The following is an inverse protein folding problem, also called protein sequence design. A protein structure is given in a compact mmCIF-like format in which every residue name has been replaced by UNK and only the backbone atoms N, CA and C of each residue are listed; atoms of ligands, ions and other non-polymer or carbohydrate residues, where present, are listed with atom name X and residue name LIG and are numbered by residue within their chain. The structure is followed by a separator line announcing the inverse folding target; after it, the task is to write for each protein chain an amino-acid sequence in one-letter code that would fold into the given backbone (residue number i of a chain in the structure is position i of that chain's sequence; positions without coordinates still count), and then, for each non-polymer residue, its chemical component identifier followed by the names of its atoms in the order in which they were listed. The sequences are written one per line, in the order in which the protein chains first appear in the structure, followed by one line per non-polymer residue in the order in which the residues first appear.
data_IF_481966021024
#
_entry.id   IF_481966021024
#
_cell.length_a   1.000
_cell.length_b   1.000
_cell.length_c   1.000
_cell.angle_alpha   90.00
_cell.angle_beta   90.00
_cell.angle_gamma   90.00
#
_symmetry.space_group_name_H-M   'P 1'
#
loop_
_entity.id
_entity.type
_entity.pdbx_description
1 polymer ?
#
# COMPACT_ATOMS: atom_id res chain seq x y z
N UNK A 1 1.20 -3.23 -2.98
CA UNK A 1 0.15 -2.18 -3.07
C UNK A 1 -0.10 -1.27 -2.05
N UNK A 2 -0.48 -0.10 -2.58
CA UNK A 2 -0.75 1.40 -1.16
C UNK A 2 -1.83 1.86 -2.33
N UNK A 3 -2.31 2.55 -1.32
CA UNK A 3 -3.35 3.55 -1.74
C UNK A 3 -3.29 5.24 -1.82
N UNK A 4 -3.15 6.36 -1.93
CA UNK A 4 -3.64 7.63 -1.49
C UNK A 4 -4.69 8.06 -1.37
N UNK A 5 -4.92 9.48 -0.32
CA UNK A 5 -5.87 10.35 -0.42
C UNK A 5 -6.02 11.51 -0.13
N UNK A 6 -6.52 12.62 -0.27
CA UNK A 6 -6.21 14.11 -0.22
C UNK A 6 -6.44 13.96 1.15
N UNK A 7 -5.20 14.49 1.67
CA UNK A 7 -5.52 15.02 3.45
C UNK A 7 -6.61 15.50 3.68
N UNK A 8 -7.30 15.35 5.17
CA UNK A 8 -8.18 16.08 5.73
C UNK A 8 -7.51 16.77 7.50
N UNK A 9 -8.05 17.88 7.25
CA UNK A 9 -7.61 18.13 8.49
C UNK A 9 -8.80 18.40 9.49
N UNK A 10 -9.69 17.70 9.02
CA UNK A 10 -10.88 18.02 10.01
C UNK A 10 -11.10 17.01 11.06
N UNK A 11 -11.38 16.99 11.95
CA UNK A 11 -12.22 15.50 12.68
C UNK A 11 -12.87 14.95 11.99
N UNK A 12 -13.17 13.44 11.87
CA UNK A 12 -14.37 12.96 11.22
C UNK A 12 -14.61 13.09 9.58
N UNK A 13 -13.79 13.93 8.84
CA UNK A 13 -13.60 13.86 7.57
C UNK A 13 -12.69 12.83 6.62
N UNK A 14 -13.23 12.51 5.97
CA UNK A 14 -12.33 11.44 5.07
C UNK A 14 -12.79 12.12 3.40
N UNK A 15 -10.98 11.77 2.53
CA UNK A 15 -11.90 11.97 1.13
C UNK A 15 -12.02 10.74 0.33
N UNK A 16 -12.14 10.30 -0.87
CA UNK A 16 -12.18 9.03 -1.20
C UNK A 16 -10.94 8.89 -1.72
N UNK A 17 -10.26 7.76 -2.00
CA UNK A 17 -9.15 7.24 -2.75
C UNK A 17 -9.19 7.49 -4.19
N UNK A 18 -7.59 8.44 -4.00
CA UNK A 18 -7.21 9.60 -5.46
C UNK A 18 -6.46 8.91 -6.17
N UNK A 19 -5.10 7.57 -5.80
CA UNK A 19 -4.39 7.08 -6.08
C UNK A 19 -4.30 5.93 -5.44
N UNK A 20 -4.29 4.63 -6.57
CA UNK A 20 -3.62 3.47 -6.12
C UNK A 20 -2.76 2.96 -6.65
N UNK A 21 -1.37 2.51 -6.17
CA UNK A 21 -0.35 2.00 -6.81
C UNK A 21 0.22 0.51 -6.40
N UNK A 22 0.02 0.09 -7.86
CA UNK A 22 0.47 -1.07 -7.87
C UNK A 22 1.77 -1.27 -8.20
N UNK A 23 2.95 -2.15 -7.71
CA UNK A 23 4.36 -2.31 -8.02
C UNK A 23 4.52 -3.50 -8.22
N UNK A 24 5.09 -4.14 -9.28
CA UNK A 24 5.83 -5.71 -9.34
C UNK A 24 7.61 -5.07 -9.41
N UNK A 25 8.31 -5.88 -9.18
CA UNK A 25 9.66 -5.44 -8.87
C UNK A 25 10.14 -4.28 -9.23
N UNK A 26 10.09 -4.65 -10.35
CA UNK A 26 10.54 -3.53 -11.98
C UNK A 26 9.55 -1.94 -12.17
N UNK A 27 8.42 -2.38 -11.77
CA UNK A 27 7.33 -1.02 -12.40
C UNK A 27 6.30 -0.98 -11.37
N UNK A 28 6.08 0.23 -11.39
CA UNK A 28 5.03 0.77 -10.60
C UNK A 28 3.85 1.49 -11.44
N UNK A 29 2.47 0.90 -11.56
CA UNK A 29 1.58 1.64 -11.75
C UNK A 29 1.18 2.85 -10.77
N UNK A 30 0.68 3.75 -11.26
CA UNK A 30 0.27 4.55 -10.35
C UNK A 30 -1.35 4.90 -11.26
N UNK A 31 -2.62 4.58 -10.49
CA UNK A 31 -3.95 4.82 -11.10
C UNK A 31 -4.71 5.59 -10.47
N UNK A 32 -4.69 6.85 -11.03
CA UNK A 32 -5.41 8.44 -10.27
C UNK A 32 -6.64 8.09 -11.03
N UNK A 33 -7.43 7.48 -9.19
CA UNK A 33 -9.02 7.46 -9.46
C UNK A 33 -9.62 8.61 -8.75
N UNK A 34 -9.38 9.21 -8.90
CA UNK A 34 -10.08 10.76 -8.87
C UNK A 34 -10.34 11.18 -10.46
N UNK A 35 -10.02 10.60 -11.65
CA UNK A 35 -9.70 10.67 -12.50
C UNK A 35 -10.10 9.80 -13.76
N UNK A 36 -9.83 8.65 -13.22
CA UNK A 36 -10.69 7.51 -14.02
C UNK A 36 -11.15 6.88 -13.19
N UNK A 37 -11.70 5.88 -13.78
CA UNK A 37 -12.96 4.77 -12.60
C UNK A 37 -11.82 3.67 -12.03
N UNK A 38 -12.50 3.01 -11.05
CA UNK A 38 -11.86 1.79 -10.46
C UNK A 38 -12.39 0.28 -11.87
N UNK A 39 -11.70 0.80 -12.74
CA UNK A 39 -12.34 -0.24 -14.20
C UNK A 39 -11.95 -1.57 -13.60
N UNK A 40 -12.73 -2.55 -14.64
CA UNK A 40 -12.90 -3.72 -14.71
C UNK A 40 -11.33 -4.77 -14.27
N UNK A 41 -10.17 -4.14 -15.49
CA UNK A 41 -9.02 -5.00 -15.18
C UNK A 41 -8.43 -5.01 -14.27
N UNK A 42 -8.70 -3.76 -13.57
CA UNK A 42 -7.88 -3.36 -11.91
C UNK A 42 -8.49 -4.32 -10.84
N UNK A 43 -10.07 -4.27 -11.19
CA UNK A 43 -11.02 -5.41 -10.49
C UNK A 43 -10.08 -6.53 -10.55
N UNK A 44 -10.38 -6.93 -11.39
CA UNK A 44 -10.21 -8.59 -11.73
C UNK A 44 -8.79 -9.02 -11.57
N UNK A 45 -7.86 -7.99 -11.28
CA UNK A 45 -7.04 -8.20 -10.37
C UNK A 45 -6.50 -8.34 -8.94
N UNK A 46 -7.02 -7.16 -8.31
CA UNK A 46 -7.66 -7.17 -7.56
C UNK A 46 -8.71 -8.71 -6.58
N UNK A 47 -9.14 -9.39 -7.27
CA UNK A 47 -9.93 -10.64 -6.89
C UNK A 47 -9.18 -11.68 -7.47
N UNK A 48 -8.19 -11.76 -8.11
CA UNK A 48 -7.35 -12.77 -8.62
C UNK A 48 -6.47 -13.62 -7.66
N UNK A 49 -6.71 -14.22 -6.83
CA UNK A 49 -6.09 -15.26 -5.56
C UNK A 49 -4.55 -15.81 -6.25
N UNK A 50 -4.20 -16.02 -7.50
CA UNK A 50 -3.60 -16.10 -8.01
C UNK A 50 -2.15 -15.18 -7.87
N UNK A 51 -2.79 -14.26 -7.96
CA UNK A 51 -2.02 -13.15 -7.74
C UNK A 51 -1.41 -12.48 -6.64
N UNK A 52 -0.67 -12.80 -5.83
CA UNK A 52 -0.41 -11.90 -4.49
C UNK A 52 -0.42 -10.39 -4.41
N UNK A 53 -0.92 -9.47 -3.78
CA UNK A 53 -0.69 -8.36 -3.56
C UNK A 53 -0.55 -8.23 -2.37
N UNK A 54 0.72 -7.66 -1.90
CA UNK A 54 1.11 -7.11 -0.34
C UNK A 54 0.83 -6.07 -0.01
N UNK A 55 0.28 -5.68 0.92
CA UNK A 55 0.39 -4.41 1.64
C UNK A 55 0.50 -3.97 3.38
N UNK A 56 0.20 -2.99 3.53
CA UNK A 56 0.85 -2.27 4.97
C UNK A 56 -0.86 -1.86 4.96
N UNK A 57 -1.70 -2.52 6.36
CA UNK A 57 -3.41 -2.14 6.36
C UNK A 57 -4.15 -2.27 5.01
N UNK A 58 -4.23 -3.97 5.07
CA UNK A 58 -4.57 -4.52 3.56
C UNK A 58 -6.52 -3.43 3.88
N UNK A 59 -7.19 -4.70 4.99
CA UNK A 59 -8.16 -4.23 5.67
C UNK A 59 -8.71 -2.66 5.45
N UNK A 60 -8.00 -1.69 5.68
CA UNK A 60 -8.10 -0.55 5.40
C UNK A 60 -8.12 0.10 4.22
N UNK A 61 -7.38 -0.03 3.49
CA UNK A 61 -7.00 -0.29 1.94
C UNK A 61 -8.37 -0.51 1.34
N UNK A 62 -8.62 -1.95 1.62
CA UNK A 62 -9.78 -2.38 1.00
C UNK A 62 -11.05 -2.00 1.15
N UNK A 63 -11.44 -1.59 2.37
CA UNK A 63 -12.26 -0.66 2.91
C UNK A 63 -12.90 0.63 1.30
N UNK A 64 -11.48 1.37 1.40
CA UNK A 64 -11.98 2.30 1.21
C UNK A 64 -11.53 2.17 -0.35
N UNK A 65 -11.29 1.22 -1.11
CA UNK A 65 -11.34 1.05 -2.39
C UNK A 65 -12.93 0.43 -3.07
N UNK A 66 -13.73 -0.16 -1.93
CA UNK A 66 -15.08 -0.35 -1.49
C UNK A 66 -16.11 0.76 -1.36
N UNK A 67 -15.37 1.61 -1.31
CA UNK A 67 -16.47 3.19 -1.11
C UNK A 67 -16.52 3.20 -2.84
N UNK A 68 -15.59 2.98 -3.34
CA UNK A 68 -15.97 3.34 -5.17
C UNK A 68 -16.54 2.57 -5.78
N UNK A 69 -16.05 1.05 -5.61
CA UNK A 69 -17.05 0.19 -6.12
C UNK A 69 -16.62 -1.27 -5.68
N UNK A 70 -17.68 -2.19 -5.45
CA UNK A 70 -18.34 -2.93 -4.35
C UNK A 70 -16.66 -4.27 -5.48
N UNK A 71 -16.13 -5.12 -4.93
CA UNK A 71 -15.48 -6.02 -5.12
C UNK A 71 -15.38 -7.13 -4.36
N UNK A 72 -14.97 -8.84 -4.54
CA UNK A 72 -14.66 -9.66 -3.62
C UNK A 72 -13.03 -9.46 -3.52
N UNK A 73 -11.72 -9.48 -2.48
CA UNK A 73 -10.47 -9.45 -2.56
C UNK A 73 -10.03 -10.74 -2.97
N UNK A 74 -9.00 -11.00 -3.30
CA UNK A 74 -8.43 -12.48 -3.21
C UNK A 74 -6.86 -12.18 -3.37
N UNK A 75 -5.80 -13.37 -2.64
CA UNK A 75 -4.41 -12.86 -2.74
C UNK A 75 -3.93 -12.16 -2.19
N UNK A 76 -4.35 -11.40 -1.12
CA UNK A 76 -4.26 -10.37 -0.76
C UNK A 76 -3.02 -10.67 0.70
N UNK A 77 -2.21 -9.53 0.91
CA UNK A 77 -0.97 -10.36 2.05
C UNK A 77 -0.79 -8.99 2.82
N UNK A 78 -1.18 -8.76 4.14
CA UNK A 78 -1.02 -7.60 4.65
C UNK A 78 0.30 -8.31 5.75
N UNK A 79 1.38 -7.18 5.59
CA UNK A 79 2.66 -7.08 6.29
C UNK A 79 2.24 -7.15 7.59
N UNK A 80 1.37 -6.21 8.27
CA UNK A 80 0.77 -6.11 9.55
C UNK A 80 0.31 -7.16 10.50
N UNK A 81 0.04 -8.06 9.35
CA UNK A 81 -0.86 -9.40 9.83
C UNK A 81 0.57 -10.29 10.35
N UNK A 82 1.37 -10.69 9.03
CA UNK A 82 2.16 -10.93 9.31
C UNK A 82 3.58 -11.10 10.30
N UNK A 83 4.04 -10.23 9.90
CA UNK A 83 5.30 -9.59 10.99
C UNK A 83 5.47 -9.58 12.26
N UNK A 84 4.36 -10.47 13.24
CA UNK A 84 4.77 -11.12 14.61
C UNK A 84 5.14 -11.95 14.29
N UNK A 85 5.54 -12.76 13.57
CA UNK A 85 5.56 -14.02 12.80
C UNK A 85 7.20 -14.50 13.22
N UNK A 86 7.94 -12.85 12.93
CA UNK A 86 9.59 -13.05 12.86
C UNK A 86 9.79 -11.43 13.85
N UNK A 87 8.80 -11.79 14.76
CA UNK A 87 9.22 -11.03 16.06
C UNK A 87 8.67 -9.64 16.03
N UNK A 88 8.19 -9.22 14.88
CA UNK A 88 8.24 -7.56 14.63
C UNK A 88 6.45 -7.26 14.81
N UNK A 89 6.53 -6.22 15.78
CA UNK A 89 5.53 -5.65 16.73
C UNK A 89 5.04 -4.70 16.13
N UNK A 90 5.82 -3.92 15.18
CA UNK A 90 5.52 -2.48 14.22
C UNK A 90 4.63 -3.07 13.17
N UNK A 91 3.82 -1.25 13.24
CA UNK A 91 2.71 -1.59 12.00
C UNK A 91 3.33 -0.93 11.03
N UNK A 92 3.94 0.90 11.23
CA UNK A 92 3.68 1.21 10.27
C UNK A 92 4.76 0.95 9.08
N UNK A 93 5.22 1.02 7.90
CA UNK A 93 5.71 1.23 6.53
C UNK A 93 6.98 1.32 6.72
N UNK A 94 6.98 2.80 7.27
CA UNK A 94 8.28 3.39 7.50
C UNK A 94 9.16 2.36 8.41
N UNK A 95 8.59 2.39 9.42
CA UNK A 95 9.17 1.42 10.63
C UNK A 95 9.59 -0.22 10.08
N UNK A 96 8.19 -1.04 9.70
CA UNK A 96 8.57 -2.06 8.75
C UNK A 96 10.13 -2.08 7.98
N UNK A 97 10.06 -0.97 6.96
CA UNK A 97 11.01 -1.29 5.96
C UNK A 97 12.21 -0.64 6.95
N UNK A 98 12.38 0.28 7.77
CA UNK A 98 13.71 0.15 8.62
C UNK A 98 13.75 -1.09 9.59
N UNK A 99 12.91 -1.45 10.04
CA UNK A 99 13.79 -2.91 9.84
C UNK A 99 13.98 -4.31 9.83
N UNK A 100 13.37 -4.32 8.27
CA UNK A 100 13.21 -5.43 7.36
C UNK A 100 14.43 -5.11 6.44
N UNK A 101 14.55 -3.85 6.14
CA UNK A 101 15.22 -3.41 4.96
C UNK A 101 16.67 -2.34 5.25
N UNK A 102 16.49 -2.21 6.90
CA UNK A 102 17.71 -1.19 7.10
C UNK A 102 17.37 0.05 6.81
N UNK A 103 16.49 0.03 5.89
CA UNK A 103 16.02 1.89 5.53
C UNK A 103 15.03 2.08 5.53
N UNK A 104 14.70 3.63 5.88
CA UNK A 104 13.44 3.86 6.10
C UNK A 104 12.73 4.79 5.16
N UNK A 105 11.54 4.32 4.47
CA UNK A 105 10.84 5.46 3.41
C UNK A 105 10.57 6.76 3.84
N UNK A 106 10.49 7.53 3.49
CA UNK A 106 10.44 9.19 3.42
C UNK A 106 9.10 9.43 3.65
N UNK A 107 8.31 10.37 4.58
CA UNK A 107 7.41 10.59 4.84
C UNK A 107 6.93 12.54 3.60
N UNK A 108 7.69 12.79 3.62
CA UNK A 108 8.07 14.29 3.25
C UNK A 108 6.40 14.24 2.06
N UNK A 109 6.15 13.26 1.11
CA UNK A 109 4.77 13.93 0.49
C UNK A 109 3.70 13.21 1.27
N UNK A 110 3.58 13.21 1.84
CA UNK A 110 2.17 12.53 2.84
C UNK A 110 1.29 13.28 3.03
N UNK A 111 1.15 14.10 3.11
CA UNK A 111 0.18 15.78 3.15
C UNK A 111 -0.25 16.41 1.82
N UNK A 112 0.84 15.61 0.98
CA UNK A 112 0.78 16.86 -0.69
C UNK A 112 -0.84 16.45 -0.79
N UNK A 113 -0.93 17.01 -2.06
CA UNK A 113 -2.44 17.62 -3.32
C UNK A 113 -2.32 15.96 -3.87
N UNK A 114 -2.80 14.76 -3.76
CA UNK A 114 -2.78 14.18 -4.48
C UNK A 114 -4.25 14.22 -5.99
N UNK A 115 -4.49 14.94 -5.67
CA UNK A 115 -5.90 15.47 -6.50
C UNK A 115 -5.50 16.63 -7.55
N UNK A 116 -4.29 17.11 -7.38
CA UNK A 116 -3.44 18.15 -7.98
C UNK A 116 -3.95 17.52 -9.61
N UNK A 117 -3.99 18.83 -10.62
CA UNK A 117 -4.04 18.22 -11.71
C UNK A 117 -2.89 17.51 -12.57
N UNK A 118 -2.01 17.57 -11.92
CA UNK A 118 -0.28 16.59 -12.70
C UNK A 118 -0.01 16.59 -11.34
N UNK A 119 0.75 15.36 -11.19
CA UNK A 119 1.48 14.83 -9.92
C UNK A 119 3.08 15.09 -10.36
N UNK A 120 3.73 15.80 -9.80
CA UNK A 120 5.07 15.93 -9.67
C UNK A 120 5.95 14.83 -10.23
N UNK A 121 6.92 14.75 -10.26
CA UNK A 121 8.05 13.48 -9.97
C UNK A 121 7.78 13.36 -8.67
N UNK A 122 8.63 13.57 -8.05
CA UNK A 122 8.62 13.60 -6.61
C UNK A 122 7.80 13.05 -5.92
N UNK A 123 6.05 13.05 -6.02
CA UNK A 123 5.00 12.67 -5.52
C UNK A 123 4.57 11.56 -6.02
N UNK A 124 5.11 10.78 -7.57
CA UNK A 124 4.94 9.94 -8.49
C UNK A 124 6.07 9.03 -7.82
N UNK A 125 6.98 9.17 -7.84
CA UNK A 125 8.13 8.32 -7.23
C UNK A 125 8.32 7.84 -5.63
N UNK A 126 7.91 9.17 -4.88
CA UNK A 126 6.95 9.25 -3.43
C UNK A 126 6.37 7.75 -3.52
N UNK A 127 5.09 7.92 -4.06
CA UNK A 127 3.84 6.62 -3.94
C UNK A 127 4.03 5.44 -4.48
N UNK A 128 5.00 5.43 -5.98
CA UNK A 128 5.88 4.12 -6.12
C UNK A 128 6.05 3.29 -5.01
N UNK A 129 7.22 4.36 -4.54
CA UNK A 129 8.09 3.59 -3.12
C UNK A 129 7.33 2.98 -2.09
N UNK A 130 6.62 3.57 -1.90
CA UNK A 130 5.74 2.67 -0.77
C UNK A 130 4.85 1.54 -1.55
N UNK A 131 4.57 1.49 -2.34
CA UNK A 131 3.60 -0.04 -3.20
C UNK A 131 5.08 -0.74 -3.41
N UNK A 132 6.16 -0.20 -3.98
CA UNK A 132 7.13 -1.41 -4.32
C UNK A 132 8.02 -1.90 -2.76
N UNK A 133 7.94 -0.59 -1.85
CA UNK A 133 9.05 -1.62 -0.81
C UNK A 133 8.01 -2.73 0.15
N UNK A 134 6.76 -2.50 0.36
CA UNK A 134 5.81 -3.54 0.45
C UNK A 134 6.39 -4.86 -0.06
N UNK A 135 6.20 -5.06 -1.26
CA UNK A 135 6.75 -6.67 -2.26
C UNK A 135 8.19 -6.66 -1.44
N UNK A 136 9.21 -5.75 -1.43
CA UNK A 136 10.59 -6.05 -0.86
C UNK A 136 10.80 -6.61 0.32
N UNK A 137 10.12 -5.97 1.24
CA UNK A 137 9.84 -6.48 2.41
C UNK A 137 9.29 -8.08 2.71
N UNK A 138 8.08 -8.33 1.81
CA UNK A 138 7.88 -9.63 1.85
C UNK A 138 8.53 -10.47 1.31
N UNK A 139 9.55 -10.20 0.27
CA UNK A 139 10.52 -10.82 -0.06
C UNK A 139 11.60 -11.22 1.10
N UNK A 140 12.00 -10.28 1.57
CA UNK A 140 12.92 -10.30 2.71
C UNK A 140 12.62 -11.28 3.94
N UNK A 141 11.65 -10.99 3.87
CA UNK A 141 10.76 -11.83 5.45
C UNK A 141 10.59 -13.09 5.38
N UNK A 142 10.75 -13.62 3.75
CA UNK A 142 10.37 -15.02 3.42
C UNK A 142 12.27 -15.51 3.51
N UNK A 143 13.15 -14.96 3.60
CA UNK A 143 14.27 -14.86 3.25
C UNK A 143 14.95 -15.00 4.44
N UNK A 144 14.03 -14.85 5.81
CA UNK A 144 14.07 -14.90 6.97
C UNK A 144 13.69 -15.95 7.50
N UNK A 145 14.78 -16.47 8.55
CA UNK A 145 14.09 -17.38 9.64
C UNK A 145 12.97 -16.88 10.58
N UNK A 146 11.74 -16.84 11.05
CA UNK A 146 10.91 -16.85 11.90
C UNK A 146 11.10 -17.21 13.26
N UNK A 147 10.83 -15.94 14.09
CA UNK A 147 11.18 -15.94 15.05
C UNK A 147 9.84 -15.10 16.06
N UNK A 148 8.63 -15.85 16.38
CA UNK A 148 7.44 -15.41 16.51
C UNK A 148 7.63 -14.53 18.00
N UNK A 149 6.89 -13.69 17.98
CA UNK A 149 7.05 -13.05 19.23
C UNK A 149 6.11 -14.01 20.61
N UNK A 150 6.99 -14.37 21.50
CA UNK A 150 6.62 -14.81 22.22
C UNK A 150 5.54 -14.38 23.76
N UNK A 151 4.21 -14.87 23.68
CA UNK A 151 2.70 -14.27 24.70
C UNK A 151 3.72 -14.60 25.86
#
# INVERSE_FOLDING_TARGET
MYKRQRPSFRPGVTFRVSLLQLSTPTVCYLFRLNKIPLAKPILQLLEDRRVLKIGADVAGDLRSLRQIRHFRDGGFVDLQGIAPEWGIGEKSLRKLSAIVLGRRVSKAQRLSNWEAATLTDKQQLYAATDAWVCTRIYEQLLRTPKKPIRK
#
